data_IF_798615021422
#
_entry.id   IF_798615021422
#
_cell.length_a   1.000
_cell.length_b   1.000
_cell.length_c   1.000
_cell.angle_alpha   90.00
_cell.angle_beta   90.00
_cell.angle_gamma   90.00
#
_symmetry.space_group_name_H-M   'P 1'
#
loop_
_entity.id
_entity.type
_entity.pdbx_description
1 polymer ?
#
# COMPACT_ATOMS: atom_id res chain seq x y z
N UNK A 1 -29.59 15.71 5.19
CA UNK A 1 -28.52 15.01 5.55
C UNK A 1 -28.33 15.02 7.40
N UNK A 2 -27.94 13.82 7.77
CA UNK A 2 -27.53 13.82 8.67
C UNK A 2 -26.05 14.17 9.27
N UNK A 3 -25.75 15.19 10.21
CA UNK A 3 -24.62 16.17 10.61
C UNK A 3 -23.71 14.31 10.00
N UNK A 4 -23.82 13.28 10.66
CA UNK A 4 -22.82 12.86 10.65
C UNK A 4 -22.37 12.13 8.94
N UNK A 5 -23.33 11.56 8.80
CA UNK A 5 -23.45 11.19 7.19
C UNK A 5 -22.55 12.76 6.41
N UNK A 6 -22.18 13.62 6.77
CA UNK A 6 -21.72 14.71 5.96
C UNK A 6 -20.17 14.53 6.78
N UNK A 7 -20.36 14.33 7.89
CA UNK A 7 -19.19 14.18 8.18
C UNK A 7 -18.10 13.36 7.79
N UNK A 8 -18.81 11.76 7.92
CA UNK A 8 -18.29 10.63 7.20
C UNK A 8 -18.05 10.87 5.60
N UNK A 9 -18.59 11.71 4.82
CA UNK A 9 -18.44 11.84 3.80
C UNK A 9 -16.89 12.69 3.32
N UNK A 10 -16.97 13.95 4.46
CA UNK A 10 -15.68 14.91 4.02
C UNK A 10 -14.48 13.73 4.49
N UNK A 11 -14.74 13.21 5.29
CA UNK A 11 -13.47 12.22 6.22
C UNK A 11 -13.08 11.50 4.55
N UNK A 12 -13.81 10.35 4.35
CA UNK A 12 -13.93 9.83 3.56
C UNK A 12 -12.91 10.66 1.69
N UNK A 13 -13.44 12.11 1.50
CA UNK A 13 -12.96 12.79 0.29
C UNK A 13 -11.33 13.30 0.72
N UNK A 14 -10.94 13.32 2.42
CA UNK A 14 -9.99 13.98 2.68
C UNK A 14 -8.61 12.38 2.44
N UNK A 15 -9.21 11.59 3.01
CA UNK A 15 -8.12 9.90 2.58
C UNK A 15 -7.79 9.93 1.53
N UNK A 16 -9.25 10.02 0.57
CA UNK A 16 -9.15 9.68 -1.23
C UNK A 16 -8.08 10.89 -2.02
N UNK A 17 -8.26 11.90 -1.48
CA UNK A 17 -7.31 13.18 -1.83
C UNK A 17 -6.10 13.31 -1.60
N UNK A 18 -5.87 12.83 -0.32
CA UNK A 18 -4.74 12.99 0.53
C UNK A 18 -3.67 11.58 0.15
N UNK A 19 -4.49 10.57 -0.24
CA UNK A 19 -3.99 9.25 -0.91
C UNK A 19 -3.21 9.33 -2.56
N UNK A 20 -4.05 9.92 -3.05
CA UNK A 20 -3.81 10.40 -4.58
C UNK A 20 -2.82 11.52 -4.59
N UNK A 21 -2.76 12.76 -3.39
CA UNK A 21 -1.53 13.33 -3.72
C UNK A 21 -0.12 12.35 -3.28
N UNK A 22 -0.34 11.59 -2.03
CA UNK A 22 0.94 10.82 -1.38
C UNK A 22 1.23 9.93 -2.61
N UNK A 23 0.58 9.16 -3.31
CA UNK A 23 0.78 8.05 -4.54
C UNK A 23 0.98 8.45 -5.92
N UNK A 24 1.18 9.96 -6.37
CA UNK A 24 1.62 10.83 -7.25
C UNK A 24 2.47 11.61 -6.65
N UNK A 25 3.27 11.54 -5.38
CA UNK A 25 4.64 11.81 -5.40
C UNK A 25 5.47 11.15 -4.38
N UNK A 26 5.29 10.05 -4.21
CA UNK A 26 6.03 9.04 -3.98
C UNK A 26 6.45 8.30 -4.92
N UNK A 27 7.53 8.52 -5.25
CA UNK A 27 8.47 8.22 -6.25
C UNK A 27 9.38 6.76 -6.08
N UNK A 28 8.85 5.41 -5.72
CA UNK A 28 9.02 4.14 -5.87
C UNK A 28 10.14 3.77 -6.44
N UNK A 29 11.61 3.37 -5.77
CA UNK A 29 12.55 3.50 -6.03
C UNK A 29 12.31 1.62 -6.72
N UNK A 30 13.07 1.78 -7.69
CA UNK A 30 13.83 0.08 -8.55
C UNK A 30 13.93 -0.56 -7.01
N UNK A 31 13.84 -1.68 -7.19
CA UNK A 31 14.37 -2.75 -6.37
C UNK A 31 16.16 -2.72 -5.98
N UNK A 32 16.09 -2.03 -5.33
CA UNK A 32 17.72 -2.11 -4.71
C UNK A 32 18.62 -3.29 -5.05
N UNK A 33 17.99 -4.26 -4.91
CA UNK A 33 19.04 -5.81 -4.81
C UNK A 33 18.01 -6.95 -4.95
N UNK A 34 18.35 -7.99 -5.93
CA UNK A 34 18.02 -8.81 -6.17
C UNK A 34 18.02 -9.84 -4.63
N UNK A 35 16.97 -10.79 -3.98
CA UNK A 35 17.20 -11.29 -2.88
C UNK A 35 17.01 -12.97 -3.24
N UNK A 36 17.94 -13.34 -3.77
CA UNK A 36 18.06 -15.04 -3.69
C UNK A 36 18.10 -15.70 -2.06
N UNK A 37 17.13 -16.67 -2.71
CA UNK A 37 16.49 -17.72 -0.59
C UNK A 37 16.84 -18.71 -1.47
N UNK A 38 18.14 -19.68 -0.35
CA UNK A 38 18.52 -20.77 -0.37
C UNK A 38 16.86 -21.30 -0.03
N UNK A 39 16.72 -22.37 -0.93
CA UNK A 39 15.71 -23.24 -0.49
C UNK A 39 16.18 -24.61 0.34
N UNK A 40 15.91 -24.76 1.53
CA UNK A 40 16.79 -25.93 2.11
C UNK A 40 16.22 -27.46 1.92
N UNK A 41 17.17 -28.29 1.31
CA UNK A 41 16.91 -29.31 0.48
C UNK A 41 15.97 -30.33 1.22
N UNK A 42 16.03 -30.12 2.63
CA UNK A 42 15.23 -31.01 3.33
C UNK A 42 13.45 -30.47 3.00
N UNK A 43 13.10 -29.00 2.26
CA UNK A 43 11.95 -29.20 2.02
C UNK A 43 11.17 -29.86 0.91
N UNK A 44 12.55 -30.68 0.31
CA UNK A 44 11.65 -31.61 -0.98
C UNK A 44 11.69 -33.07 -0.49
N UNK A 45 10.44 -33.51 -1.29
CA UNK A 45 10.08 -34.55 -1.10
C UNK A 45 10.92 -35.76 -2.25
N UNK A 46 11.40 -37.55 -1.16
CA UNK A 46 12.09 -37.97 -2.27
C UNK A 46 10.97 -38.95 -2.95
#
# INVERSE_FOLDING_TARGET
MSRFLSILLVLLLLVIAGGMVFLASWDLPAPSKTVEKVLPDERFPR
#
